data_IF_924898229404
#
_entry.id   IF_924898229404
#
_cell.length_a   1.000
_cell.length_b   1.000
_cell.length_c   1.000
_cell.angle_alpha   90.00
_cell.angle_beta   90.00
_cell.angle_gamma   90.00
#
_symmetry.space_group_name_H-M   'P 1'
#
loop_
_entity.id
_entity.type
_entity.pdbx_description
1 polymer ?
#
# COMPACT_ATOMS: atom_id res chain seq x y z
N UNK A 1 14.77 12.93 -5.19
CA UNK A 1 14.08 12.10 -5.08
C UNK A 1 15.09 10.75 -6.25
N UNK A 2 15.59 9.94 -6.13
CA UNK A 2 15.51 8.56 -6.81
C UNK A 2 14.73 7.88 -6.44
N UNK A 3 13.77 7.06 -7.49
CA UNK A 3 13.51 5.84 -7.30
C UNK A 3 13.10 5.21 -8.81
N UNK A 4 12.74 3.73 -9.10
CA UNK A 4 12.83 2.74 -9.72
C UNK A 4 13.49 3.23 -10.49
N UNK A 5 14.83 3.65 -10.72
CA UNK A 5 16.06 4.19 -11.67
C UNK A 5 15.59 5.36 -12.46
N UNK A 6 14.80 6.05 -11.79
CA UNK A 6 14.17 7.42 -12.04
C UNK A 6 14.76 8.91 -11.02
N UNK A 7 14.96 9.61 -11.59
CA UNK A 7 15.96 11.06 -10.72
C UNK A 7 14.49 11.62 -10.70
N UNK A 8 13.58 12.06 -10.03
CA UNK A 8 12.66 13.00 -10.08
C UNK A 8 13.23 14.24 -9.06
N UNK A 9 13.05 15.48 -9.61
CA UNK A 9 13.78 16.85 -9.01
C UNK A 9 12.80 16.77 -7.82
N UNK A 10 13.38 18.00 -7.24
CA UNK A 10 12.21 18.80 -6.43
C UNK A 10 11.30 19.87 -7.37
N UNK A 11 10.28 20.09 -7.26
CA UNK A 11 9.28 20.63 -7.71
C UNK A 11 8.61 19.73 -9.07
N UNK A 12 8.90 18.86 -9.14
CA UNK A 12 8.38 17.60 -10.00
C UNK A 12 7.09 16.84 -9.36
N UNK A 13 6.22 16.25 -10.53
CA UNK A 13 5.24 15.80 -10.43
C UNK A 13 5.86 14.37 -11.55
N UNK A 14 5.87 13.18 -11.36
CA UNK A 14 6.01 11.98 -12.11
C UNK A 14 4.49 10.89 -11.84
N UNK A 15 4.44 10.68 -13.45
CA UNK A 15 3.86 9.85 -13.41
C UNK A 15 4.00 8.09 -14.02
N UNK A 16 4.25 7.04 -14.12
CA UNK A 16 4.68 5.64 -14.74
C UNK A 16 3.76 4.75 -14.43
N UNK A 17 3.93 3.74 -15.35
CA UNK A 17 3.52 2.11 -15.12
C UNK A 17 4.57 1.53 -14.71
N UNK A 18 4.83 1.53 -13.05
CA UNK A 18 5.97 0.02 -12.54
C UNK A 18 5.87 -1.01 -12.91
N UNK A 19 6.91 -1.75 -13.49
CA UNK A 19 6.97 -3.05 -13.93
C UNK A 19 7.07 -3.81 -12.25
N UNK A 20 5.88 -4.58 -11.87
CA UNK A 20 5.64 -4.89 -10.71
C UNK A 20 6.15 -6.50 -10.60
N UNK A 21 5.70 -7.46 -12.06
CA UNK A 21 5.96 -8.79 -12.08
C UNK A 21 6.24 -8.64 -14.00
N UNK A 22 7.24 -9.87 -13.98
CA UNK A 22 7.21 -10.64 -15.17
C UNK A 22 6.27 -11.88 -15.66
N UNK A 23 5.90 -12.07 -15.89
CA UNK A 23 5.35 -13.88 -16.70
C UNK A 23 6.23 -14.06 -17.83
N UNK A 24 6.14 -15.12 -18.26
CA UNK A 24 6.25 -15.87 -19.56
C UNK A 24 6.11 -14.76 -20.70
N UNK A 25 4.89 -14.65 -21.13
CA UNK A 25 4.45 -13.67 -21.92
C UNK A 25 3.98 -12.38 -21.89
N UNK A 26 3.92 -12.50 -20.43
CA UNK A 26 2.86 -10.94 -19.80
C UNK A 26 3.65 -9.78 -18.97
N UNK A 27 3.29 -9.25 -18.50
CA UNK A 27 3.51 -8.54 -17.78
C UNK A 27 2.74 -7.76 -16.72
N UNK A 28 2.85 -7.54 -15.22
CA UNK A 28 1.86 -6.86 -14.25
C UNK A 28 2.82 -5.65 -14.49
N UNK A 29 1.77 -4.47 -14.42
CA UNK A 29 2.34 -2.56 -14.44
C UNK A 29 1.14 -2.22 -13.45
N UNK A 30 1.92 -1.49 -12.52
CA UNK A 30 1.03 -1.19 -11.03
C UNK A 30 1.28 0.67 -11.44
N UNK A 31 0.07 0.98 -11.66
CA UNK A 31 0.31 2.92 -12.21
C UNK A 31 0.76 3.22 -10.92
N UNK A 32 1.63 4.39 -10.73
CA UNK A 32 2.55 5.10 -9.90
C UNK A 32 2.38 6.48 -10.20
N UNK A 33 2.33 7.73 -8.79
CA UNK A 33 2.53 8.68 -9.21
C UNK A 33 3.63 9.29 -7.83
N UNK A 34 4.45 10.25 -8.11
CA UNK A 34 5.41 10.80 -7.15
C UNK A 34 5.71 11.99 -7.70
N UNK A 35 5.17 12.84 -6.02
CA UNK A 35 5.36 14.45 -6.27
C UNK A 35 6.12 14.58 -5.13
N UNK A 36 7.58 15.13 -5.95
CA UNK A 36 8.30 15.98 -4.74
C UNK A 36 8.58 16.79 -4.68
N UNK A 37 7.96 17.35 -3.36
CA UNK A 37 7.49 18.79 -3.31
C UNK A 37 8.56 19.63 -3.49
N UNK A 38 8.39 21.10 -3.56
CA UNK A 38 9.29 22.36 -3.38
C UNK A 38 10.56 22.31 -2.34
N UNK A 39 9.86 22.03 -1.44
CA UNK A 39 10.37 21.80 0.43
C UNK A 39 10.38 20.58 0.63
N UNK A 40 11.97 20.89 1.69
CA UNK A 40 12.09 18.69 2.69
C UNK A 40 11.40 18.93 3.24
N UNK A 41 11.40 17.47 3.57
CA UNK A 41 10.22 17.13 4.32
C UNK A 41 10.41 15.26 4.02
N UNK A 42 9.45 14.93 4.94
CA UNK A 42 8.97 13.18 4.93
C UNK A 42 8.92 12.86 3.57
N UNK A 43 9.08 11.59 3.36
CA UNK A 43 8.78 10.43 2.32
C UNK A 43 7.55 9.64 3.04
N UNK A 44 6.09 10.25 1.88
CA UNK A 44 5.28 9.46 2.76
C UNK A 44 4.68 9.04 1.57
N UNK A 45 4.66 7.05 1.34
CA UNK A 45 3.77 6.10 0.65
C UNK A 45 2.54 6.02 0.90
N UNK A 46 1.53 6.29 0.16
CA UNK A 46 0.12 5.65 0.32
C UNK A 46 -0.27 4.39 -0.81
N UNK A 47 -0.57 3.48 -0.38
CA UNK A 47 -0.83 2.28 -1.12
C UNK A 47 -2.40 2.05 -1.15
N UNK A 48 -2.83 1.40 -2.44
CA UNK A 48 -4.08 1.09 -2.77
C UNK A 48 -4.14 0.21 -3.80
N UNK A 49 -5.37 -0.73 -2.88
CA UNK A 49 -6.12 -1.81 -4.43
C UNK A 49 -5.33 -3.01 -4.00
N UNK A 50 -4.22 -3.00 -3.19
CA UNK A 50 -4.05 -4.93 -2.62
C UNK A 50 -5.04 -5.68 -2.53
N UNK A 51 -6.25 -5.47 -1.82
CA UNK A 51 -7.88 -6.07 -2.27
C UNK A 51 -8.27 -5.49 -3.42
N UNK A 52 -8.29 -5.89 -4.45
CA UNK A 52 -9.04 -4.96 -5.87
C UNK A 52 -10.39 -4.35 -6.26
N UNK A 53 -11.28 -5.33 -5.30
CA UNK A 53 -12.62 -4.54 -5.30
C UNK A 53 -12.82 -3.14 -3.92
N UNK A 54 -11.70 -3.05 -3.11
CA UNK A 54 -12.18 -1.90 -2.70
C UNK A 54 -11.40 -0.63 -3.13
N UNK A 55 -12.61 -0.14 -3.73
CA UNK A 55 -12.45 0.87 -4.81
C UNK A 55 -12.76 2.32 -4.53
N UNK A 56 -12.71 2.66 -2.78
CA UNK A 56 -12.21 4.23 -2.57
C UNK A 56 -11.47 4.28 -2.26
N UNK A 57 -10.23 3.57 -2.09
CA UNK A 57 -8.96 4.46 -1.87
C UNK A 57 -8.18 4.06 -3.04
N UNK A 58 -8.53 3.23 -3.87
CA UNK A 58 -7.59 2.94 -5.39
C UNK A 58 -7.97 4.57 -6.25
N UNK A 59 -9.79 4.98 -5.87
CA UNK A 59 -10.04 6.68 -6.45
C UNK A 59 -9.51 7.70 -6.00
N UNK A 60 -9.43 7.64 -4.31
CA UNK A 60 -8.27 8.67 -3.44
C UNK A 60 -7.48 8.85 -4.49
N UNK A 61 -6.51 7.83 -4.18
CA UNK A 61 -4.63 8.09 -4.89
C UNK A 61 -5.00 8.88 -6.03
N UNK A 62 -6.00 8.53 -7.03
CA UNK A 62 -6.26 8.69 -8.08
C UNK A 62 -6.41 10.41 -8.50
N UNK A 63 -7.35 10.69 -7.38
CA UNK A 63 -7.82 11.86 -7.39
C UNK A 63 -7.09 12.77 -6.41
N UNK A 64 -5.78 12.31 -5.94
CA UNK A 64 -5.23 13.06 -5.09
C UNK A 64 -4.30 13.28 -5.78
N UNK A 65 -3.77 12.31 -6.95
CA UNK A 65 -2.46 12.73 -7.98
C UNK A 65 -2.82 13.82 -9.30
N UNK A 66 -4.26 14.04 -8.96
CA UNK A 66 -4.77 15.30 -10.20
C UNK A 66 -4.63 16.09 -9.43
N UNK A 67 -5.04 16.18 -8.41
CA UNK A 67 -4.95 17.74 -7.57
C UNK A 67 -4.00 18.21 -6.67
N UNK A 68 -3.24 17.19 -6.24
CA UNK A 68 -1.84 17.92 -5.79
C UNK A 68 -0.95 18.29 -6.41
N UNK A 69 -0.37 19.18 -6.36
CA UNK A 69 1.05 20.04 -6.93
C UNK A 69 2.18 19.93 -6.28
N UNK A 70 3.29 19.50 -6.70
CA UNK A 70 4.92 20.22 -5.78
C UNK A 70 4.83 21.05 -4.63
N UNK A 71 3.94 22.25 -5.32
CA UNK A 71 3.97 23.61 -4.42
C UNK A 71 2.87 23.06 -3.23
N UNK A 72 2.21 22.29 -2.87
CA UNK A 72 1.47 21.91 -1.80
C UNK A 72 2.49 20.75 -0.96
N UNK A 73 3.06 20.54 -1.21
CA UNK A 73 3.61 18.91 -0.68
C UNK A 73 5.17 19.95 -0.11
N UNK A 74 4.96 19.13 1.44
CA UNK A 74 6.48 19.27 2.02
C UNK A 74 7.09 17.78 1.88
N UNK A 75 8.50 17.87 1.41
CA UNK A 75 8.92 16.48 0.81
C UNK A 75 8.67 15.42 0.04
N UNK A 76 8.43 14.11 0.08
CA UNK A 76 7.71 13.17 -1.11
C UNK A 76 6.42 12.34 -0.78
N UNK A 77 5.48 12.78 -1.77
CA UNK A 77 4.55 11.69 -1.73
C UNK A 77 4.37 10.51 -2.84
N UNK A 78 4.91 9.55 -2.90
CA UNK A 78 4.75 8.80 -3.49
C UNK A 78 3.05 7.43 -3.35
N UNK A 79 2.21 7.78 -4.88
CA UNK A 79 1.02 7.00 -4.70
C UNK A 79 0.84 5.77 -5.18
N UNK A 80 0.82 4.60 -5.20
CA UNK A 80 0.97 3.24 -5.74
C UNK A 80 -0.45 3.00 -5.38
N UNK A 81 -1.40 2.94 -7.05
CA UNK A 81 -2.88 3.68 -7.01
C UNK A 81 -3.68 2.16 -7.11
N UNK A 82 -2.99 1.16 -7.72
CA UNK A 82 -3.68 0.04 -7.89
C UNK A 82 -2.25 -1.31 -7.54
N UNK A 83 -2.18 -2.04 -6.57
CA UNK A 83 -1.35 -2.88 -5.89
C UNK A 83 -1.66 -4.29 -6.80
N UNK A 84 -2.58 -4.22 -7.14
CA UNK A 84 -3.01 -5.88 -8.00
C UNK A 84 -4.10 -5.96 -8.97
N UNK A 85 -3.37 -4.73 -9.73
CA UNK A 85 -4.16 -4.55 -11.06
C UNK A 85 -5.37 -5.70 -11.77
N UNK A 86 -4.75 -6.97 -11.92
CA UNK A 86 -5.47 -8.12 -12.48
C UNK A 86 -6.38 -8.40 -11.75
N UNK A 87 -6.17 -8.43 -10.43
CA UNK A 87 -7.58 -8.60 -9.43
C UNK A 87 -8.61 -7.33 -9.97
N UNK A 88 -8.35 -6.33 -10.14
CA UNK A 88 -9.46 -5.13 -10.28
C UNK A 88 -10.00 -5.50 -12.08
N UNK A 89 -9.20 -6.13 -12.71
CA UNK A 89 -9.69 -5.92 -14.35
C UNK A 89 -10.42 -7.30 -14.64
N UNK A 90 -10.06 -8.24 -13.82
CA UNK A 90 -10.76 -9.79 -13.61
C UNK A 90 -11.87 -9.69 -12.65
N UNK A 91 -12.29 -8.78 -11.84
CA UNK A 91 -13.14 -8.59 -11.19
C UNK A 91 -13.24 -9.77 -9.58
N UNK A 92 -11.69 -9.61 -9.39
CA UNK A 92 -11.37 -10.68 -8.38
C UNK A 92 -11.47 -9.61 -6.74
N UNK A 93 -12.00 -10.80 -5.69
CA UNK A 93 -12.35 -9.96 -4.73
C UNK A 93 -10.87 -9.92 -3.99
N UNK A 94 -10.74 -10.37 -2.82
CA UNK A 94 -9.06 -10.28 -1.98
C UNK A 94 -7.86 -11.00 -2.99
N UNK A 95 -8.31 -11.42 -4.00
CA UNK A 95 -6.56 -12.85 -4.64
C UNK A 95 -6.18 -12.02 -5.82
N UNK A 96 -5.27 -12.50 -6.18
CA UNK A 96 -4.76 -12.57 -7.68
C UNK A 96 -5.55 -13.38 -8.17
N UNK A 97 -6.19 -13.21 -9.70
CA UNK A 97 -6.47 -14.20 -10.54
C UNK A 97 -5.51 -15.24 -11.67
N UNK A 98 -4.03 -14.71 -11.01
CA UNK A 98 -3.07 -15.03 -11.57
C UNK A 98 -2.75 -16.55 -11.13
N UNK A 99 -2.59 -16.70 -9.69
CA UNK A 99 -2.38 -17.69 -9.21
C UNK A 99 -2.77 -17.92 -7.47
N UNK A 100 -4.11 -17.09 -7.25
CA UNK A 100 -5.08 -17.56 -6.53
C UNK A 100 -4.48 -16.97 -4.91
N UNK A 101 -3.06 -16.48 -5.23
CA UNK A 101 -2.58 -15.73 -3.40
C UNK A 101 -3.35 -14.53 -3.51
N UNK A 102 -2.98 -14.20 -2.27
CA UNK A 102 -3.75 -12.86 -1.45
C UNK A 102 -2.25 -12.47 -1.60
N UNK A 103 -2.46 -10.85 -2.08
CA UNK A 103 -0.79 -10.28 -2.28
C UNK A 103 -1.02 -9.70 -0.32
N UNK A 104 -1.87 -9.34 0.18
CA UNK A 104 -1.65 -8.87 1.63
C UNK A 104 -1.42 -9.94 2.71
N UNK A 105 -0.96 -11.02 2.02
CA UNK A 105 -0.35 -11.98 2.75
C UNK A 105 0.88 -12.59 2.54
N UNK A 106 2.00 -11.92 1.48
CA UNK A 106 2.96 -12.34 0.53
C UNK A 106 4.11 -10.79 0.45
N UNK A 107 3.83 -9.86 1.50
CA UNK A 107 4.71 -9.08 1.31
C UNK A 107 5.86 -9.82 1.84
N UNK A 108 7.05 -9.27 1.97
CA UNK A 108 8.96 -9.59 2.30
C UNK A 108 8.74 -9.46 3.59
N UNK A 109 9.52 -10.55 4.11
CA UNK A 109 9.07 -10.71 5.88
C UNK A 109 10.76 -10.48 5.90
N UNK A 110 10.89 -9.08 5.85
CA UNK A 110 12.53 -8.70 6.38
C UNK A 110 13.88 -9.84 6.12
N UNK A 111 13.39 -10.73 6.18
CA UNK A 111 15.03 -11.70 5.91
C UNK A 111 14.30 -12.49 4.26
N UNK A 112 13.78 -12.47 3.78
CA UNK A 112 13.15 -12.85 3.02
C UNK A 112 13.66 -11.93 2.13
N UNK A 113 14.35 -10.43 1.97
CA UNK A 113 13.76 -9.35 1.51
C UNK A 113 15.04 -9.68 0.41
N UNK A 114 15.49 -10.23 -0.47
CA UNK A 114 15.82 -9.91 -1.45
C UNK A 114 17.70 -10.79 -1.69
N UNK A 115 18.33 -11.49 -0.90
CA UNK A 115 19.05 -12.61 -1.31
C UNK A 115 18.62 -13.37 -2.05
N UNK A 116 17.23 -13.70 -2.13
CA UNK A 116 17.19 -15.04 -3.32
C UNK A 116 15.80 -13.66 -4.44
N UNK A 117 15.58 -12.63 -4.26
CA UNK A 117 14.55 -12.08 -5.44
C UNK A 117 14.94 -10.80 -5.60
N UNK A 118 16.61 -10.55 -5.41
CA UNK A 118 17.24 -9.27 -5.69
C UNK A 118 15.85 -7.86 -5.80
N UNK A 119 16.39 -6.59 -5.57
CA UNK A 119 15.03 -5.70 -5.54
C UNK A 119 15.13 -5.28 -6.93
N UNK A 120 15.92 -6.13 -7.74
CA UNK A 120 15.27 -5.91 -9.64
C UNK A 120 15.23 -6.99 -10.05
N UNK A 121 15.25 -8.35 -9.31
CA UNK A 121 14.81 -9.74 -10.06
C UNK A 121 13.61 -9.88 -10.47
N UNK A 122 13.46 -9.88 -11.74
CA UNK A 122 12.17 -10.57 -12.38
C UNK A 122 12.47 -12.17 -12.94
N UNK A 123 11.96 -13.35 -11.28
CA UNK A 123 11.74 -14.18 -11.62
C UNK A 123 10.86 -14.83 -12.55
N UNK A 124 11.32 -15.62 -13.59
CA UNK A 124 10.42 -16.80 -14.44
C UNK A 124 10.09 -17.86 -13.25
N UNK A 125 8.62 -17.91 -13.30
CA UNK A 125 8.56 -19.48 -12.66
C UNK A 125 8.25 -19.13 -10.91
N UNK A 126 8.32 -17.85 -10.09
CA UNK A 126 7.47 -17.52 -9.02
C UNK A 126 6.41 -16.64 -9.64
N UNK A 127 5.34 -16.85 -8.62
CA UNK A 127 3.79 -16.45 -8.43
C UNK A 127 4.15 -14.91 -8.71
N UNK A 128 3.52 -14.56 -9.70
CA UNK A 128 3.58 -12.73 -10.27
C UNK A 128 2.95 -12.07 -9.01
N UNK A 129 1.90 -12.82 -8.57
CA UNK A 129 1.36 -11.76 -6.88
C UNK A 129 2.84 -11.95 -5.98
N UNK A 130 3.66 -12.95 -5.69
CA UNK A 130 4.84 -12.71 -4.80
C UNK A 130 6.18 -11.88 -5.30
N UNK A 131 6.25 -11.58 -6.87
CA UNK A 131 7.06 -10.94 -7.30
C UNK A 131 6.75 -9.39 -7.49
N UNK A 132 5.31 -8.69 -7.91
CA UNK A 132 4.66 -7.38 -7.43
C UNK A 132 4.74 -6.93 -5.70
N UNK A 133 4.23 -8.24 -5.02
CA UNK A 133 4.63 -7.42 -3.52
C UNK A 133 6.06 -7.28 -3.19
N UNK A 134 6.80 -8.22 -3.16
CA UNK A 134 8.55 -7.89 -2.83
C UNK A 134 8.73 -6.78 -3.93
N UNK A 135 8.55 -6.34 -5.28
CA UNK A 135 9.05 -5.04 -5.80
C UNK A 135 8.21 -4.03 -5.36
N UNK A 136 7.02 -3.87 -5.54
CA UNK A 136 6.14 -2.70 -4.95
C UNK A 136 6.89 -2.19 -3.29
N UNK A 137 6.96 -3.38 -2.36
CA UNK A 137 7.60 -3.00 -0.96
C UNK A 137 9.35 -2.60 -0.88
N UNK A 138 10.08 -3.24 -1.71
CA UNK A 138 11.08 -2.93 -1.67
C UNK A 138 11.31 -1.60 -2.39
N UNK A 139 10.38 -0.88 -3.55
CA UNK A 139 10.93 0.30 -4.61
C UNK A 139 10.11 1.17 -3.67
N UNK A 140 9.26 0.81 -3.07
CA UNK A 140 8.70 1.88 -2.83
C UNK A 140 8.45 2.09 -1.05
N UNK A 141 7.74 0.98 -0.55
CA UNK A 141 7.31 1.33 1.09
C UNK A 141 8.59 0.95 1.95
N UNK A 142 9.69 0.83 1.52
CA UNK A 142 11.28 0.74 2.34
C UNK A 142 11.36 2.06 2.00
N UNK A 143 10.90 3.05 1.69
CA UNK A 143 12.02 4.29 1.43
C UNK A 143 10.57 5.46 2.09
N UNK A 144 9.90 4.83 2.83
CA UNK A 144 8.67 5.91 3.01
C UNK A 144 9.55 6.03 4.89
N UNK A 145 9.25 7.34 5.26
CA UNK A 145 9.07 7.96 6.72
C UNK A 145 7.59 7.21 7.27
N UNK A 146 6.69 7.07 6.75
CA UNK A 146 5.09 6.89 6.77
C UNK A 146 4.91 6.48 5.41
N UNK A 147 4.23 5.11 5.97
CA UNK A 147 3.08 4.24 5.02
C UNK A 147 1.60 4.32 5.88
N UNK A 148 0.80 4.18 4.38
CA UNK A 148 -0.62 4.10 4.51
C UNK A 148 -0.87 2.98 3.84
N UNK A 149 -1.64 2.33 3.80
CA UNK A 149 -2.09 1.29 3.30
C UNK A 149 -3.55 1.16 2.92
N UNK A 150 -4.54 1.68 1.97
CA UNK A 150 -5.42 2.08 1.94
C UNK A 150 -6.64 0.57 1.48
N UNK A 151 -7.65 0.58 2.30
CA UNK A 151 -8.54 -0.51 2.29
C UNK A 151 -9.70 -0.25 2.43
N UNK A 152 -10.78 -1.04 2.30
CA UNK A 152 -11.72 -0.94 2.78
C UNK A 152 -12.55 -2.48 2.83
N UNK A 153 -14.16 -2.60 3.19
CA UNK A 153 -14.75 -3.66 3.14
C UNK A 153 -14.66 -4.29 1.76
N UNK A 154 -14.83 -5.54 1.72
CA UNK A 154 -14.60 -6.54 0.62
C UNK A 154 -16.39 -6.46 0.26
N UNK A 155 -16.66 -7.46 -0.74
CA UNK A 155 -17.72 -7.45 -1.39
C UNK A 155 -19.16 -7.90 -0.28
N UNK A 156 -18.77 -8.14 0.97
CA UNK A 156 -19.86 -8.67 1.78
C UNK A 156 -19.70 -7.96 3.44
N UNK A 157 -19.17 -6.71 2.93
CA UNK A 157 -18.74 -5.55 3.64
C UNK A 157 -19.11 -4.30 3.77
N UNK A 158 -19.25 -3.35 4.57
CA UNK A 158 -19.42 -2.01 4.32
C UNK A 158 -18.85 -1.46 5.55
N UNK A 159 -17.41 -0.99 6.01
CA UNK A 159 -17.22 -0.22 7.03
C UNK A 159 -17.17 0.89 6.93
N UNK A 160 -17.10 1.38 8.33
CA UNK A 160 -17.38 2.75 8.30
C UNK A 160 -15.92 3.37 8.60
N UNK A 161 -15.40 4.53 7.97
CA UNK A 161 -13.81 5.18 8.37
C UNK A 161 -13.72 4.86 9.55
N UNK A 162 -12.38 4.02 9.70
CA UNK A 162 -11.04 3.58 10.67
C UNK A 162 -10.05 3.38 10.17
N UNK A 163 -9.33 3.71 11.20
CA UNK A 163 -7.63 3.57 11.38
C UNK A 163 -7.42 2.14 12.13
N UNK A 164 -6.95 1.23 11.08
CA UNK A 164 -6.18 -0.27 11.90
C UNK A 164 -5.02 0.09 11.97
N UNK A 165 -4.18 -0.60 13.29
CA UNK A 165 -2.77 -0.40 13.65
C UNK A 165 -2.53 -1.67 14.15
N UNK A 166 -1.46 -2.16 14.12
CA UNK A 166 -0.53 -3.83 14.06
C UNK A 166 0.20 -3.27 14.98
N UNK A 167 0.17 -3.22 16.47
CA UNK A 167 1.34 -3.08 17.18
C UNK A 167 2.05 -4.76 17.32
N UNK A 168 3.28 -4.00 17.42
CA UNK A 168 4.82 -5.31 17.29
C UNK A 168 5.23 -4.97 18.52
N UNK A 169 4.73 -4.24 19.52
CA UNK A 169 5.87 -4.16 20.86
C UNK A 169 7.34 -3.84 20.71
N UNK A 170 7.20 -2.91 19.95
CA UNK A 170 8.40 -1.85 19.30
C UNK A 170 8.56 -0.64 19.35
N UNK A 171 9.06 0.24 19.57
CA UNK A 171 9.60 2.00 19.66
C UNK A 171 8.66 2.48 18.38
N UNK A 172 8.34 2.01 16.94
CA UNK A 172 7.61 1.94 16.00
C UNK A 172 6.09 2.30 16.54
N UNK A 173 5.35 1.49 17.14
CA UNK A 173 4.30 1.44 17.78
C UNK A 173 3.67 2.73 17.99
N UNK A 174 4.61 4.05 18.84
CA UNK A 174 4.00 5.20 19.26
C UNK A 174 3.75 5.98 17.96
N UNK A 175 5.01 6.03 17.22
CA UNK A 175 4.77 6.54 16.01
C UNK A 175 3.69 5.84 15.00
N UNK A 176 3.84 5.00 14.95
CA UNK A 176 2.10 4.57 14.14
C UNK A 176 0.71 4.82 14.74
N UNK A 177 0.75 5.23 16.03
CA UNK A 177 -0.45 5.77 17.25
C UNK A 177 -0.43 7.03 16.46
N UNK A 178 0.85 7.58 16.45
CA UNK A 178 0.42 9.17 16.14
C UNK A 178 0.00 9.53 14.31
N UNK A 179 0.84 8.70 13.43
CA UNK A 179 0.28 8.64 12.80
C UNK A 179 -1.52 9.09 12.27
N UNK A 180 -1.99 7.33 13.17
CA UNK A 180 -3.27 6.96 13.20
C UNK A 180 -4.08 8.24 13.76
N UNK A 181 -3.44 8.95 14.37
CA UNK A 181 -4.71 10.11 15.35
C UNK A 181 -4.28 11.26 14.16
N UNK A 182 -3.36 11.68 13.30
CA UNK A 182 -3.06 12.36 12.17
C UNK A 182 -4.55 12.19 10.64
N UNK A 183 -5.29 11.17 11.11
CA UNK A 183 -6.80 11.17 10.37
C UNK A 183 -7.81 11.54 11.06
N UNK A 184 -9.15 11.96 10.62
CA UNK A 184 -10.11 12.68 10.85
C UNK A 184 -10.82 11.32 11.41
N UNK A 185 -10.47 10.34 11.47
CA UNK A 185 -11.20 8.78 12.13
C UNK A 185 -11.15 9.20 13.61
N UNK A 186 -12.97 9.22 13.65
CA UNK A 186 -12.89 8.56 15.33
C UNK A 186 -12.88 7.51 15.73
N UNK A 187 -12.44 6.45 15.13
CA UNK A 187 -12.08 5.14 15.29
C UNK A 187 -10.99 5.05 14.67
N UNK A 188 -9.86 4.58 15.71
CA UNK A 188 -8.58 3.42 15.78
C UNK A 188 -8.54 2.77 16.17
N UNK A 189 -8.49 1.32 15.43
CA UNK A 189 -8.43 -0.41 16.22
C UNK A 189 -7.20 -0.29 16.07
N UNK A 190 -6.60 -0.40 17.42
CA UNK A 190 -5.57 -1.72 17.76
C UNK A 190 -6.01 -3.00 17.60
N UNK A 191 -4.90 -3.67 16.56
CA UNK A 191 -5.40 -5.38 16.59
C UNK A 191 -3.67 -5.95 17.17
N UNK A 192 -4.00 -6.46 18.14
CA UNK A 192 -2.77 -7.14 18.70
C UNK A 192 -2.65 -8.42 17.71
N UNK A 193 -1.36 -8.94 17.86
CA UNK A 193 -1.29 -10.26 17.36
C UNK A 193 -1.82 -11.33 18.00
N UNK A 194 -2.42 -12.27 17.43
CA UNK A 194 -3.52 -13.51 18.26
C UNK A 194 -4.63 -12.92 19.06
N UNK A 195 -5.12 -11.35 18.57
CA UNK A 195 -5.97 -10.78 19.13
C UNK A 195 -7.47 -11.59 18.65
N UNK A 196 -7.29 -11.88 17.44
CA UNK A 196 -8.40 -12.92 16.69
C UNK A 196 -8.38 -14.65 16.77
N UNK A 197 -9.13 -15.15 17.40
CA UNK A 197 -8.94 -16.81 17.82
C UNK A 197 -9.05 -17.17 16.88
N UNK A 198 -9.42 -17.48 15.97
CA UNK A 198 -10.20 -18.08 14.42
C UNK A 198 -8.69 -17.81 13.89
N UNK A 199 -8.02 -16.05 13.56
CA UNK A 199 -6.57 -16.38 12.94
C UNK A 199 -5.62 -15.74 14.40
N UNK A 200 -4.99 -16.82 14.69
CA UNK A 200 -4.06 -17.03 16.04
C UNK A 200 -2.31 -15.83 15.70
N UNK A 201 -2.61 -15.86 14.00
CA UNK A 201 -1.21 -15.43 13.05
C UNK A 201 -2.16 -14.14 12.90
N UNK A 202 -2.76 -13.18 12.88
CA UNK A 202 -3.61 -12.29 12.62
C UNK A 202 -3.09 -11.17 14.02
N UNK A 203 -2.58 -10.22 13.94
CA UNK A 203 -1.89 -9.52 12.21
C UNK A 203 -0.98 -10.44 12.00
N UNK A 204 -0.84 -11.28 10.78
CA UNK A 204 0.03 -12.45 10.84
C UNK A 204 1.34 -11.59 9.68
N UNK A 205 2.58 -11.82 9.70
CA UNK A 205 3.84 -11.26 8.89
C UNK A 205 2.90 -11.75 7.23
N UNK A 206 3.65 -11.03 6.09
CA UNK A 206 3.35 -10.51 4.94
C UNK A 206 2.38 -9.86 4.71
N UNK A 207 2.00 -9.06 5.91
CA UNK A 207 1.12 -7.33 5.20
C UNK A 207 1.63 -6.51 5.19
N UNK A 208 2.01 -5.44 4.30
CA UNK A 208 2.25 -4.57 3.83
C UNK A 208 2.67 -3.71 4.80
N UNK A 209 1.54 -3.54 5.71
CA UNK A 209 1.56 -2.74 6.72
C UNK A 209 2.38 -3.36 8.40
N UNK A 210 2.05 -5.01 8.48
CA UNK A 210 3.08 -5.36 9.70
C UNK A 210 4.76 -5.53 9.09
N UNK A 211 5.00 -5.92 7.93
CA UNK A 211 6.45 -5.98 7.41
C UNK A 211 7.03 -4.33 7.21
N UNK A 212 6.12 -3.36 7.01
CA UNK A 212 6.67 -1.78 7.37
C UNK A 212 6.90 -1.59 8.85
N UNK A 213 5.85 -1.84 10.05
CA UNK A 213 6.13 -1.67 11.50
C UNK A 213 7.64 -2.52 11.99
N UNK A 214 7.57 -3.44 10.97
CA UNK A 214 8.70 -4.62 11.19
C UNK A 214 10.19 -3.83 11.08
N UNK A 215 10.14 -3.00 10.00
CA UNK A 215 11.55 -2.54 9.26
C UNK A 215 11.60 -0.81 10.00
N UNK A 216 10.79 -0.68 10.72
CA UNK A 216 10.61 0.65 12.12
C UNK A 216 9.91 1.67 11.07
N UNK A 217 9.23 1.35 9.94
CA UNK A 217 8.61 2.59 9.45
C UNK A 217 7.19 2.14 10.03
N UNK A 218 6.72 3.30 10.66
CA UNK A 218 5.30 3.60 11.06
C UNK A 218 4.27 3.56 9.87
N UNK A 219 3.09 2.16 9.86
CA UNK A 219 2.78 2.00 8.66
C UNK A 219 0.97 1.37 9.56
N UNK A 220 0.15 1.96 8.59
CA UNK A 220 -1.47 2.05 9.63
C UNK A 220 -1.99 1.47 8.22
N UNK A 221 -3.37 0.41 8.69
CA UNK A 221 -4.79 0.30 7.57
C UNK A 221 -5.60 1.75 7.40
N UNK A 222 -5.52 2.09 6.55
CA UNK A 222 -6.60 3.01 6.43
C UNK A 222 -8.02 2.37 5.69
N UNK A 223 -9.20 2.20 6.53
CA UNK A 223 -10.66 1.10 6.27
C UNK A 223 -11.78 2.36 5.49
N UNK A 224 -12.22 1.82 4.53
CA UNK A 224 -13.63 2.92 4.41
C UNK A 224 -14.39 2.42 3.04
N UNK A 225 -15.81 2.33 3.54
CA UNK A 225 -16.56 1.70 2.65
C UNK A 225 -16.43 0.11 2.14
N UNK A 226 -16.94 -0.21 1.58
CA UNK A 226 -16.93 -1.81 0.81
C UNK A 226 -17.82 -2.08 -0.28
N UNK A 227 -18.31 -3.17 -0.26
CA UNK A 227 -20.07 -4.08 -0.78
C UNK A 227 -19.22 -3.82 -2.93
N UNK A 228 -17.61 -3.33 -3.11
CA UNK A 228 -17.38 -3.40 -4.61
C UNK A 228 -17.89 -1.80 -4.96
N UNK A 229 -18.25 -0.43 -4.16
CA UNK A 229 -19.04 0.29 -4.59
C UNK A 229 -18.07 1.25 -4.41
N UNK A 230 -18.39 2.14 -5.41
CA UNK A 230 -17.65 3.28 -5.83
C UNK A 230 -18.67 4.85 -5.47
N UNK A 231 -18.00 5.16 -4.03
CA UNK A 231 -19.08 6.33 -3.47
C UNK A 231 -18.16 7.34 -3.40
N UNK A 232 -18.64 9.05 -4.42
CA UNK A 232 -17.51 9.70 -4.60
C UNK A 232 -17.65 10.46 -3.12
N UNK A 233 -18.67 10.75 -2.41
CA UNK A 233 -18.30 11.36 -0.96
C UNK A 233 -17.52 10.29 -0.28
N UNK A 234 -17.51 8.62 0.01
CA UNK A 234 -16.35 8.34 0.50
C UNK A 234 -14.88 8.31 -0.01
N UNK A 235 -14.87 8.78 -1.51
CA UNK A 235 -13.70 9.05 -1.80
C UNK A 235 -13.16 10.75 -1.46
N UNK A 236 -14.26 11.39 -1.13
CA UNK A 236 -13.53 13.05 -0.83
C UNK A 236 -13.48 13.22 0.68
N UNK A 237 -14.36 11.99 1.23
CA UNK A 237 -13.84 11.42 2.60
C UNK A 237 -12.47 10.65 2.83
N UNK A 238 -11.70 9.80 2.10
CA UNK A 238 -10.31 9.24 1.96
C UNK A 238 -9.01 10.25 1.27
N UNK A 239 -9.73 11.37 1.00
CA UNK A 239 -8.67 12.53 0.57
C UNK A 239 -7.87 13.00 1.81
#
# INVERSE_FOLDING_TARGET
MFIDNREIPKGCKERWNFLAAQMTVNKIEVPVTVINGVKDGPTVVITAGVHPNELIGQAATVQLAKELEPEDISGTLVLVHIENPMGLQFKYANRSPLDNVNMNSVFPTGTESGEDMGKDSLHLGISPTKQAANRIFNTFIRLADWHVDMHGGELLEDLDFNIEILPINEPVDEKTRALARMFMSTKIWEVPQGTIPQMPNYPGRGSAVAEANHLGIPSCFFEIGGEGRLSQTLVDQAK
#
